data_IF_042379102670
#
_entry.id   IF_042379102670
#
_cell.length_a   1.000
_cell.length_b   1.000
_cell.length_c   1.000
_cell.angle_alpha   90.00
_cell.angle_beta   90.00
_cell.angle_gamma   90.00
#
_symmetry.space_group_name_H-M   'P 1'
#
loop_
_entity.id
_entity.type
_entity.pdbx_description
1 polymer ?
#
# COMPACT_ATOMS: atom_id res chain seq x y z
N UNK A 1 -8.83 -3.97 3.24
CA UNK A 1 -8.78 -5.23 3.21
C UNK A 1 -7.55 -5.71 4.53
N UNK A 2 -7.77 -6.00 5.61
CA UNK A 2 -6.65 -6.00 6.45
C UNK A 2 -6.26 -7.68 6.97
N UNK A 3 -5.08 -7.50 6.45
CA UNK A 3 -4.70 -9.06 6.77
C UNK A 3 -3.38 -9.79 7.64
N UNK A 4 -2.94 -8.53 8.56
CA UNK A 4 -2.21 -8.24 10.21
C UNK A 4 -3.04 -8.82 11.06
N UNK A 5 -2.78 -10.15 11.35
CA UNK A 5 -3.48 -10.52 12.44
C UNK A 5 -2.55 -10.05 13.93
N UNK A 6 -1.72 -9.64 14.32
CA UNK A 6 -1.35 -9.61 15.59
C UNK A 6 -0.64 -7.56 15.72
N UNK A 7 -1.55 -6.98 15.14
CA UNK A 7 -1.80 -5.69 15.26
C UNK A 7 -1.74 -4.75 16.87
N UNK A 8 -0.73 -3.89 17.54
CA UNK A 8 -1.11 -3.12 18.97
C UNK A 8 -2.89 -2.55 18.11
N UNK A 9 -3.65 -2.18 19.49
CA UNK A 9 -4.84 -1.40 19.21
C UNK A 9 -4.92 -0.22 18.81
N UNK A 10 -3.96 0.53 18.73
CA UNK A 10 -3.41 1.74 17.99
C UNK A 10 -2.58 1.87 16.69
N UNK A 11 -2.46 0.83 16.06
CA UNK A 11 -1.74 0.72 14.42
C UNK A 11 -2.62 0.74 13.64
N UNK A 12 -2.25 1.69 12.61
CA UNK A 12 -2.83 2.21 11.30
C UNK A 12 -3.70 0.44 10.93
N UNK A 13 -5.10 0.68 10.67
CA UNK A 13 -5.69 -0.44 9.61
C UNK A 13 -5.73 -0.21 8.45
N UNK A 14 -6.59 -1.15 7.95
CA UNK A 14 -7.18 -0.90 6.22
C UNK A 14 -8.33 -0.32 6.39
N UNK A 15 -8.67 1.02 5.76
CA UNK A 15 -9.92 2.14 6.02
C UNK A 15 -9.38 3.06 6.52
N UNK A 16 -8.59 3.03 7.62
CA UNK A 16 -8.00 4.27 8.15
C UNK A 16 -7.49 5.29 7.02
N UNK A 17 -6.92 6.62 7.86
CA UNK A 17 -6.68 7.76 6.99
C UNK A 17 -5.14 7.39 6.97
N UNK A 18 -4.21 7.45 6.45
CA UNK A 18 -2.36 7.21 6.00
C UNK A 18 -2.14 8.29 6.91
N UNK A 19 -1.45 8.07 7.81
CA UNK A 19 -0.87 8.88 8.78
C UNK A 19 0.81 9.64 7.73
N UNK A 20 0.37 11.30 8.09
CA UNK A 20 1.07 11.85 7.14
C UNK A 20 2.65 11.88 8.24
N UNK A 21 3.82 12.55 7.74
CA UNK A 21 4.95 12.61 8.15
C UNK A 21 6.32 12.67 7.11
N UNK A 22 6.98 13.62 8.24
CA UNK A 22 8.73 12.72 6.45
C UNK A 22 9.44 11.94 7.55
N UNK A 23 9.73 11.10 6.86
CA UNK A 23 9.99 9.86 7.35
C UNK A 23 11.55 9.43 6.14
N UNK A 24 12.33 9.00 6.57
CA UNK A 24 13.64 9.01 5.60
C UNK A 24 14.29 9.95 4.34
N UNK A 25 13.67 10.90 4.84
CA UNK A 25 13.83 12.10 4.08
C UNK A 25 12.63 12.33 3.32
N UNK A 26 11.38 11.18 2.92
CA UNK A 26 10.10 11.33 2.20
C UNK A 26 9.21 12.24 2.91
N UNK A 27 8.40 12.83 2.39
CA UNK A 27 6.83 13.28 3.05
C UNK A 27 5.66 12.69 2.13
N UNK A 28 5.20 11.91 3.50
CA UNK A 28 4.66 11.13 3.05
C UNK A 28 3.00 11.62 2.50
N UNK A 29 2.99 12.52 2.66
CA UNK A 29 1.73 13.58 1.71
C UNK A 29 2.49 13.87 0.57
N UNK A 30 3.44 13.77 0.07
CA UNK A 30 4.13 14.27 -1.25
C UNK A 30 3.92 12.60 -2.17
N UNK A 31 4.32 12.04 -1.39
CA UNK A 31 4.27 10.63 -2.21
C UNK A 31 3.20 9.96 -2.19
N UNK A 32 1.57 10.08 -1.37
CA UNK A 32 0.53 9.45 -1.69
C UNK A 32 0.12 10.32 -2.59
N UNK A 33 0.31 11.74 -2.87
CA UNK A 33 -0.45 12.21 -3.90
C UNK A 33 -0.17 12.32 -5.72
N UNK A 34 -1.42 11.91 -6.22
CA UNK A 34 -1.31 12.00 -7.55
C UNK A 34 -2.00 10.88 -7.59
N UNK A 35 -2.74 10.33 -9.06
CA UNK A 35 -3.39 9.45 -9.62
C UNK A 35 -3.53 7.98 -9.42
N UNK A 36 -2.03 7.88 -8.76
CA UNK A 36 -1.47 6.63 -8.65
C UNK A 36 -1.42 6.10 -6.69
N UNK A 37 -2.05 4.76 -6.89
CA UNK A 37 -1.89 4.02 -5.67
C UNK A 37 -0.55 4.00 -5.26
N UNK A 38 -0.13 4.07 -3.84
CA UNK A 38 1.06 4.01 -3.24
C UNK A 38 1.40 2.91 -2.28
N UNK A 39 2.52 2.00 -2.50
CA UNK A 39 2.90 0.93 -1.67
C UNK A 39 3.87 1.31 -0.78
N UNK A 40 3.65 1.78 0.20
CA UNK A 40 4.29 2.02 1.60
C UNK A 40 4.12 0.82 2.46
N UNK A 41 5.89 0.25 2.17
CA UNK A 41 7.12 -0.04 3.33
C UNK A 41 7.54 -0.14 4.09
N UNK A 42 7.31 -0.45 5.28
CA UNK A 42 7.44 0.38 6.90
C UNK A 42 8.65 -0.75 7.66
N UNK A 43 9.89 -0.87 7.50
CA UNK A 43 10.87 -1.38 8.33
C UNK A 43 11.52 -2.41 7.13
N UNK A 44 12.65 -2.78 7.51
CA UNK A 44 13.31 -3.63 6.82
C UNK A 44 12.86 -4.78 6.67
N UNK A 45 12.28 -5.59 8.15
CA UNK A 45 11.71 -6.95 7.78
C UNK A 45 10.38 -6.67 6.64
N UNK A 46 9.23 -5.73 6.59
CA UNK A 46 8.52 -6.02 5.83
C UNK A 46 9.30 -5.50 4.12
N UNK A 47 10.59 -5.83 3.65
CA UNK A 47 11.37 -5.64 2.72
C UNK A 47 11.60 -7.04 1.81
N UNK A 48 11.31 -7.59 2.49
CA UNK A 48 12.20 -9.52 2.30
C UNK A 48 11.17 -10.68 2.02
N UNK A 49 11.32 -11.25 1.24
CA UNK A 49 11.91 -11.33 -0.04
C UNK A 49 11.18 -11.30 -1.67
N UNK A 50 9.97 -11.41 -0.94
CA UNK A 50 9.26 -11.14 -2.75
C UNK A 50 8.59 -9.52 -2.19
N UNK A 51 9.53 -8.68 -2.92
CA UNK A 51 9.36 -7.60 -3.12
C UNK A 51 8.38 -7.68 -4.24
N UNK A 52 7.49 -6.91 -4.44
CA UNK A 52 6.05 -7.12 -5.34
C UNK A 52 7.24 -6.68 -6.38
N UNK A 53 6.86 -7.38 -7.08
CA UNK A 53 6.98 -6.95 -8.91
C UNK A 53 6.26 -5.96 -9.36
N UNK A 54 7.68 -4.83 -9.66
CA UNK A 54 6.56 -3.60 -9.58
C UNK A 54 5.26 -3.58 -10.37
N UNK A 55 4.67 -2.92 -9.39
CA UNK A 55 3.15 -2.95 -9.98
C UNK A 55 2.67 -1.60 -10.67
N UNK A 56 2.39 -2.28 -12.13
CA UNK A 56 2.24 -1.53 -13.02
C UNK A 56 1.47 0.08 -12.02
N UNK A 57 1.54 1.14 -12.38
CA UNK A 57 1.11 2.28 -12.06
C UNK A 57 0.90 2.18 -10.59
N UNK A 58 1.29 1.53 -9.61
CA UNK A 58 1.56 1.80 -8.16
C UNK A 58 2.92 2.44 -7.26
N UNK A 59 3.01 3.45 -6.81
CA UNK A 59 4.47 4.02 -6.78
C UNK A 59 4.47 3.55 -5.18
N UNK A 60 5.88 2.61 -5.14
CA UNK A 60 7.04 1.92 -4.41
C UNK A 60 7.62 2.70 -3.70
N UNK A 61 7.02 3.27 -2.23
CA UNK A 61 7.60 4.08 -0.97
C UNK A 61 8.18 3.25 0.17
N UNK A 62 9.52 3.45 0.25
CA UNK A 62 10.23 2.64 1.65
C UNK A 62 10.80 3.40 2.12
N UNK A 63 9.94 3.75 3.82
CA UNK A 63 10.65 4.55 5.11
C UNK A 63 11.20 3.56 6.10
N UNK A 64 12.24 3.66 6.83
CA UNK A 64 12.72 3.30 8.27
C UNK A 64 11.37 3.11 9.32
N UNK A 65 11.46 2.49 10.14
CA UNK A 65 10.02 1.72 11.01
C UNK A 65 9.63 2.82 12.22
N UNK A 66 8.20 3.22 11.31
CA UNK A 66 7.66 3.95 12.32
C UNK A 66 6.09 3.74 12.96
N UNK A 67 6.39 3.84 14.18
CA UNK A 67 5.54 3.32 15.12
C UNK A 67 4.17 3.80 15.27
N UNK A 68 4.16 4.74 14.55
CA UNK A 68 2.46 4.85 13.87
C UNK A 68 1.82 4.15 13.11
N UNK A 69 3.28 3.31 12.02
CA UNK A 69 2.01 2.36 11.25
C UNK A 69 2.76 1.12 11.50
N UNK A 70 3.70 0.95 12.18
CA UNK A 70 3.81 -0.16 12.81
C UNK A 70 5.32 -0.72 11.55
N UNK A 71 5.77 -2.10 11.64
CA UNK A 71 6.48 -2.45 10.29
C UNK A 71 5.56 -3.20 9.80
N UNK A 72 5.63 -3.28 8.49
CA UNK A 72 4.81 -3.60 7.61
C UNK A 72 4.84 -3.55 6.70
N UNK A 73 3.57 -3.89 5.23
CA UNK A 73 3.29 -3.35 4.07
C UNK A 73 1.90 -2.27 3.72
N UNK A 74 1.98 -1.40 3.49
CA UNK A 74 0.36 -0.66 3.31
C UNK A 74 0.18 -0.20 1.70
N UNK A 75 -1.02 -0.58 1.41
CA UNK A 75 -1.82 -0.02 0.22
C UNK A 75 -2.58 1.24 0.31
N UNK A 76 -2.09 2.52 -0.02
CA UNK A 76 -1.91 3.63 0.19
C UNK A 76 -3.03 4.14 -1.26
N UNK A 77 -4.35 4.73 -1.14
CA UNK A 77 -5.09 5.15 -2.04
C UNK A 77 -4.69 6.45 -2.36
N UNK A 78 -5.05 6.93 -4.03
CA UNK A 78 -4.85 8.24 -4.31
C UNK A 78 -5.65 9.41 -3.56
N UNK A 79 -6.66 8.97 -3.13
CA UNK A 79 -7.16 9.83 -1.90
C UNK A 79 -6.57 10.17 -0.09
N UNK A 80 -5.88 8.84 -0.06
CA UNK A 80 -4.61 9.69 1.06
C UNK A 80 -5.07 8.06 2.29
N UNK A 81 -6.36 7.20 1.72
CA UNK A 81 -6.74 6.34 2.55
C UNK A 81 -5.77 4.63 2.53
N UNK A 82 -5.90 4.23 3.80
CA UNK A 82 -5.43 2.70 3.54
C UNK A 82 -6.30 1.75 3.09
N UNK A 83 -6.05 1.32 1.81
CA UNK A 83 -6.59 0.03 1.01
C UNK A 83 -6.59 -1.05 1.43
N UNK A 84 -4.91 -1.11 2.13
CA UNK A 84 -4.61 -2.90 2.47
C UNK A 84 -3.51 -2.35 3.11
N UNK A 85 -3.19 -3.41 4.40
CA UNK A 85 -2.36 -3.68 5.17
C UNK A 85 -1.99 -4.80 5.24
N UNK A 86 -0.39 -5.20 5.77
CA UNK A 86 -0.04 -6.71 5.49
C UNK A 86 1.02 -6.64 6.26
N UNK A 87 1.47 -7.86 7.38
CA UNK A 87 2.81 -7.55 7.60
C UNK A 87 4.11 -7.60 7.05
N UNK A 88 3.67 -8.13 5.48
CA UNK A 88 4.65 -8.14 4.53
C UNK A 88 4.15 -7.22 3.57
N UNK A 89 4.68 -7.56 2.18
CA UNK A 89 4.35 -6.75 0.88
C UNK A 89 3.25 -8.14 0.14
N UNK A 90 3.23 -9.34 0.56
CA UNK A 90 2.95 -10.69 0.41
C UNK A 90 1.28 -9.74 0.22
N UNK A 91 0.89 -10.71 -1.04
CA UNK A 91 -0.65 -10.34 -0.92
C UNK A 91 -1.19 -9.14 -1.27
N UNK A 92 -0.27 -7.91 -1.69
CA UNK A 92 -0.50 -6.82 -2.05
C UNK A 92 -1.17 -6.55 -4.01
N UNK A 93 -0.49 -7.96 -4.20
CA UNK A 93 -0.36 -7.77 -5.71
C UNK A 93 -2.07 -8.31 -6.35
N UNK A 94 -2.30 -9.31 -5.55
CA UNK A 94 -3.49 -9.90 -5.82
C UNK A 94 -4.42 -8.61 -5.51
N UNK A 95 -4.40 -8.37 -4.22
CA UNK A 95 -5.48 -7.30 -3.89
C UNK A 95 -5.33 -5.77 -4.73
N UNK A 96 -4.26 -5.98 -5.54
CA UNK A 96 -4.00 -3.80 -6.30
C UNK A 96 -4.88 -5.05 -7.93
N UNK A 97 -4.78 -6.10 -8.20
CA UNK A 97 -5.25 -6.36 -9.58
C UNK A 97 -6.85 -6.53 -9.36
N UNK A 98 -7.68 -7.14 -7.88
CA UNK A 98 -8.55 -7.08 -7.36
C UNK A 98 -9.36 -5.73 -7.35
N UNK A 99 -8.85 -4.77 -7.21
CA UNK A 99 -9.49 -3.05 -7.20
C UNK A 99 -9.28 -2.50 -8.05
N UNK A 100 -8.11 -2.73 -9.28
CA UNK A 100 -7.93 -1.85 -10.48
C UNK A 100 -6.94 -1.14 -9.69
N UNK A 101 -6.14 -1.15 -8.77
CA UNK A 101 -4.70 -0.64 -9.02
C UNK A 101 -3.44 -1.22 -10.04
N UNK A 102 -3.49 -0.39 -10.85
CA UNK A 102 -2.50 -0.43 -11.66
C UNK A 102 -2.94 -0.55 -12.93
N UNK A 103 -3.98 -0.41 -13.14
CA UNK A 103 -4.72 -0.63 -14.90
C UNK A 103 -5.17 1.15 -15.28
N UNK A 104 -3.82 1.77 -16.05
CA UNK A 104 -4.02 2.62 -16.54
C UNK A 104 -5.41 2.84 -17.17
N UNK A 105 -5.86 3.93 -16.68
CA UNK A 105 -7.42 4.57 -17.37
C UNK A 105 -7.60 4.38 -18.76
N UNK A 106 -7.78 3.26 -19.31
CA UNK A 106 -7.87 3.08 -20.69
C UNK A 106 -8.96 1.79 -20.99
N UNK A 107 -10.31 2.09 -21.50
CA UNK A 107 -11.28 1.66 -22.02
C UNK A 107 -10.95 -0.37 -21.48
N UNK A 108 -12.09 -0.41 -21.19
CA UNK A 108 -13.04 -1.92 -21.48
C UNK A 108 -12.48 -3.06 -21.40
N UNK A 109 -12.41 -3.84 -20.15
CA UNK A 109 -12.86 -5.30 -20.41
C UNK A 109 -14.16 -5.86 -20.39
N UNK A 110 -15.12 -6.07 -20.79
CA UNK A 110 -16.57 -6.71 -20.77
C UNK A 110 -15.64 -8.46 -20.50
N UNK A 111 -16.31 -8.41 -18.88
CA UNK A 111 -16.44 -10.28 -18.42
C UNK A 111 -17.49 -10.57 -18.63
N UNK A 112 -17.10 -11.65 -20.55
CA UNK A 112 -17.78 -12.29 -20.57
C UNK A 112 -17.87 -13.75 -19.94
N UNK A 113 -18.90 -13.95 -18.83
CA UNK A 113 -19.92 -15.16 -18.90
C UNK A 113 -20.71 -15.89 -18.84
N UNK A 114 -20.58 -16.69 -19.59
CA UNK A 114 -21.64 -17.23 -20.14
C UNK A 114 -21.57 -17.74 -21.72
#
# INVERSE_FOLDING_TARGET
METRTDLPADGVRAGDRAPDGIRGGVRLFDAFRGPHWTLLVVGEAASAPAAPAELPGVRTVRIPSYGVYGDGAFLIRPDGYVGWAGPTAEGVAPYAAGVGAGGGFGGGFGVGVG
#
